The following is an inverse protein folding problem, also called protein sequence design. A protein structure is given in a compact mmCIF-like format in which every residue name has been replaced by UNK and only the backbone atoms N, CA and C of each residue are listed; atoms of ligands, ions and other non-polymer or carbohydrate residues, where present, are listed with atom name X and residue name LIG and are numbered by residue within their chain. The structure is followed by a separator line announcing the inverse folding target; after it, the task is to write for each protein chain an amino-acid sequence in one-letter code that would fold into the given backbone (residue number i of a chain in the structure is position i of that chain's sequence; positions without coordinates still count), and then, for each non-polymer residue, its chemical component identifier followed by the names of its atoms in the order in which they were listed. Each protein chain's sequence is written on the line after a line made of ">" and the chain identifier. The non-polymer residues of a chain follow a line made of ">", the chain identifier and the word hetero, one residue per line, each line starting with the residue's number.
data_IF_435565816896
#
_entry.id   IF_435565816896
#
_cell.length_a   1.000
_cell.length_b   1.000
_cell.length_c   1.000
_cell.angle_alpha   90.00
_cell.angle_beta   90.00
_cell.angle_gamma   90.00
#
_symmetry.space_group_name_H-M   'P 1'
#
loop_
_entity.id
_entity.type
_entity.pdbx_description
1 polymer ?
#
# COMPACT_ATOMS: atom_id res chain seq x y z
N UNK A 1 32.60 -8.43 5.18
CA UNK A 1 32.15 -7.01 4.62
C UNK A 1 30.70 -7.22 5.21
N UNK A 2 30.37 -6.20 5.79
CA UNK A 2 29.17 -5.75 6.17
C UNK A 2 28.14 -5.34 5.07
N UNK A 3 27.13 -6.22 5.00
CA UNK A 3 25.93 -6.50 4.33
C UNK A 3 25.37 -4.43 4.92
N UNK A 4 25.08 -3.63 3.78
CA UNK A 4 24.52 -2.56 4.60
C UNK A 4 22.50 -2.81 4.45
N UNK A 5 22.28 -3.12 5.61
CA UNK A 5 20.98 -3.27 5.63
C UNK A 5 20.39 -1.99 5.70
N UNK A 6 19.90 -1.48 4.19
CA UNK A 6 18.69 -0.80 4.18
C UNK A 6 17.22 -0.60 4.29
N UNK A 7 17.30 -0.71 5.92
CA UNK A 7 15.45 -0.25 5.96
C UNK A 7 14.58 0.70 5.36
N UNK A 8 13.43 0.72 5.01
CA UNK A 8 12.90 1.64 4.32
C UNK A 8 12.42 2.83 5.03
N UNK A 9 12.85 3.74 4.48
CA UNK A 9 12.50 5.11 5.36
C UNK A 9 11.54 4.99 5.74
N UNK A 10 10.81 5.62 6.94
CA UNK A 10 9.76 6.07 6.86
C UNK A 10 9.14 7.52 7.06
N UNK A 11 8.22 7.79 6.86
CA UNK A 11 7.46 9.13 6.36
C UNK A 11 7.52 9.18 4.90
N UNK A 12 7.43 8.17 4.00
CA UNK A 12 7.52 8.07 2.67
C UNK A 12 5.92 7.75 1.59
N UNK A 13 6.09 7.80 0.84
CA UNK A 13 4.99 7.34 -0.24
C UNK A 13 5.78 6.00 -0.63
N UNK A 14 4.53 5.12 -0.80
CA UNK A 14 5.69 4.19 -1.49
C UNK A 14 5.00 3.24 -2.03
N UNK A 15 4.80 2.47 -3.38
CA UNK A 15 3.90 1.43 -3.73
C UNK A 15 4.21 0.06 -3.36
N UNK A 16 3.43 -0.20 -2.59
CA UNK A 16 3.69 -2.44 -1.96
C UNK A 16 3.22 -3.32 -2.69
N UNK A 17 3.84 -3.90 -2.94
CA UNK A 17 3.40 -5.47 -4.00
C UNK A 17 3.04 -6.62 -2.70
N UNK A 18 1.97 -6.99 -2.67
CA UNK A 18 1.63 -8.52 -2.51
C UNK A 18 2.97 -9.45 -2.51
N UNK A 19 3.23 -10.76 -1.94
CA UNK A 19 3.93 -12.04 -2.26
C UNK A 19 3.21 -12.85 -1.45
N UNK A 20 2.36 -13.47 -1.49
CA UNK A 20 1.65 -14.69 -1.19
C UNK A 20 2.20 -15.78 -0.89
N UNK A 21 3.22 -16.31 -1.80
CA UNK A 21 3.53 -17.36 -2.40
C UNK A 21 5.08 -17.50 -1.01
N UNK A 22 6.04 -16.28 -1.01
CA UNK A 22 7.18 -16.00 -0.39
C UNK A 22 6.23 -15.97 1.01
N UNK A 23 5.51 -15.39 1.07
CA UNK A 23 4.27 -15.09 2.92
C UNK A 23 4.24 -16.68 3.28
N UNK A 24 3.76 -17.45 2.20
CA UNK A 24 3.45 -18.50 2.52
C UNK A 24 4.84 -19.06 3.37
N UNK A 25 5.70 -19.34 2.51
CA UNK A 25 7.00 -20.08 2.58
C UNK A 25 7.52 -19.78 3.83
N UNK A 26 7.94 -18.47 4.38
CA UNK A 26 8.40 -18.20 5.30
C UNK A 26 7.23 -18.10 6.50
N UNK A 27 6.11 -18.28 6.58
CA UNK A 27 5.20 -18.90 8.02
C UNK A 27 5.18 -20.14 7.80
N UNK A 28 6.28 -21.34 7.24
CA UNK A 28 6.46 -22.27 7.30
C UNK A 28 4.55 -22.93 6.55
N UNK A 29 4.38 -22.62 5.50
CA UNK A 29 3.16 -23.54 4.99
C UNK A 29 3.62 -23.45 3.58
N UNK A 30 4.52 -24.31 3.67
CA UNK A 30 5.48 -24.92 2.39
C UNK A 30 5.24 -25.85 1.67
N UNK A 31 3.78 -26.44 2.14
CA UNK A 31 2.94 -27.31 1.58
C UNK A 31 2.84 -27.50 0.25
N UNK A 32 2.82 -28.32 -0.85
CA UNK A 32 2.32 -28.28 -2.55
C UNK A 32 1.27 -27.61 -2.61
N UNK A 33 0.38 -27.98 -1.61
CA UNK A 33 -1.32 -27.50 -1.75
C UNK A 33 -1.49 -25.73 -1.30
N UNK A 34 -0.76 -25.22 -0.38
CA UNK A 34 -0.78 -23.70 -0.17
C UNK A 34 0.04 -23.26 -1.18
N UNK A 35 1.21 -23.61 -1.86
CA UNK A 35 1.84 -22.78 -2.36
C UNK A 35 1.32 -23.21 -3.29
N UNK A 36 0.26 -23.71 -4.16
CA UNK A 36 -0.21 -23.98 -5.40
C UNK A 36 -1.56 -22.61 -5.52
N UNK A 37 -2.21 -23.12 -3.83
CA UNK A 37 -2.83 -21.83 -3.53
C UNK A 37 -2.39 -20.15 -3.54
N UNK A 38 -1.83 -19.92 -2.94
CA UNK A 38 -1.01 -19.04 -2.96
C UNK A 38 -0.57 -17.96 -4.27
N UNK A 39 0.17 -19.13 -5.15
CA UNK A 39 0.44 -18.81 -6.88
C UNK A 39 -1.49 -18.83 -7.90
N UNK A 40 -2.10 -18.97 -7.29
CA UNK A 40 -3.66 -18.62 -7.23
C UNK A 40 -3.53 -17.28 -7.50
N UNK A 41 -3.04 -16.83 -6.50
CA UNK A 41 -3.46 -15.29 -5.75
C UNK A 41 -2.98 -14.35 -6.46
N UNK A 42 -4.20 -13.11 -6.53
CA UNK A 42 -3.48 -12.19 -7.70
C UNK A 42 -2.23 -10.78 -6.52
N UNK A 43 -0.87 -11.06 -7.13
CA UNK A 43 0.02 -10.06 -6.36
C UNK A 43 -0.72 -8.52 -7.08
N UNK A 44 -1.41 -8.08 -6.02
CA UNK A 44 -1.65 -6.50 -6.19
C UNK A 44 -0.60 -5.23 -5.60
N UNK A 45 -0.53 -4.18 -6.39
CA UNK A 45 0.29 -3.22 -6.18
C UNK A 45 -0.92 -2.33 -5.11
N UNK A 46 -0.10 -1.66 -4.44
CA UNK A 46 -1.29 -0.48 -3.40
C UNK A 46 -0.46 0.66 -3.15
N UNK A 47 -0.85 1.76 -3.03
CA UNK A 47 -0.21 3.02 -2.97
C UNK A 47 0.00 3.01 -1.12
N UNK A 48 0.86 3.18 -0.61
CA UNK A 48 0.87 3.69 0.92
C UNK A 48 1.76 4.92 1.53
N UNK A 49 1.29 5.34 2.61
CA UNK A 49 1.99 6.09 3.09
C UNK A 49 3.04 5.66 4.49
N UNK A 50 4.54 4.83 4.27
CA UNK A 50 4.84 4.49 5.18
C UNK A 50 5.09 4.96 6.45
N UNK A 51 4.57 4.86 7.59
CA UNK A 51 4.60 5.77 8.85
C UNK A 51 5.72 5.36 9.97
N UNK A 52 5.29 4.22 10.09
CA UNK A 52 6.55 4.01 11.31
C UNK A 52 7.16 2.52 11.19
N UNK A 53 8.25 2.12 11.09
CA UNK A 53 8.63 0.76 11.55
C UNK A 53 8.04 0.33 13.04
N UNK A 54 7.59 -0.45 13.29
CA UNK A 54 6.51 -1.42 14.74
C UNK A 54 7.76 -2.13 15.23
N UNK A 55 8.96 -2.02 14.62
CA UNK A 55 10.30 -3.13 15.11
C UNK A 55 11.47 -2.65 14.72
N UNK A 56 12.75 -2.65 15.81
CA UNK A 56 13.80 -2.24 15.00
C UNK A 56 14.21 -3.17 13.97
N UNK A 57 15.17 -3.16 13.19
CA UNK A 57 15.69 -4.00 12.24
C UNK A 57 16.69 -4.54 12.68
N UNK A 58 16.34 -5.47 13.12
CA UNK A 58 17.96 -5.72 14.37
C UNK A 58 18.71 -7.21 12.84
N UNK A 59 20.12 -7.22 12.29
CA UNK A 59 21.06 -7.81 11.70
C UNK A 59 20.27 -9.20 11.83
N UNK A 60 20.03 -10.07 10.47
CA UNK A 60 19.53 -11.21 10.07
C UNK A 60 17.96 -11.06 10.17
N UNK A 61 17.06 -10.15 10.18
CA UNK A 61 16.08 -10.09 10.27
C UNK A 61 15.86 -9.85 8.48
N UNK A 62 14.93 -11.31 8.19
CA UNK A 62 14.25 -11.13 7.01
C UNK A 62 13.35 -10.39 6.27
N UNK A 63 12.86 -9.53 7.48
CA UNK A 63 11.13 -8.66 7.04
C UNK A 63 11.40 -7.47 8.21
N UNK A 64 10.76 -6.59 8.26
CA UNK A 64 10.54 -5.68 9.40
C UNK A 64 9.56 -5.30 9.21
N UNK A 65 8.26 -4.98 9.72
CA UNK A 65 6.58 -4.41 10.16
C UNK A 65 7.17 -2.98 10.18
N UNK A 66 6.00 -2.69 9.52
CA UNK A 66 5.31 -1.22 9.11
C UNK A 66 3.89 -0.94 9.38
N UNK A 67 3.75 -0.08 10.40
CA UNK A 67 2.54 1.02 10.44
C UNK A 67 2.74 1.42 8.65
N UNK A 68 1.57 0.86 7.77
CA UNK A 68 1.53 2.02 6.66
C UNK A 68 -0.06 2.46 6.83
N UNK A 69 -0.58 3.55 6.07
CA UNK A 69 -1.66 3.99 5.54
C UNK A 69 -1.66 3.65 4.50
N UNK A 70 -2.73 2.90 3.87
CA UNK A 70 -3.22 2.98 2.68
C UNK A 70 -3.94 3.93 2.22
N UNK A 71 -3.39 4.56 0.53
CA UNK A 71 -3.89 5.40 -0.18
C UNK A 71 -5.02 5.60 -0.66
N UNK A 72 -6.10 6.14 -0.39
CA UNK A 72 -7.58 5.78 -1.61
C UNK A 72 -7.05 6.69 -2.50
N UNK A 73 -7.86 6.40 -3.83
CA UNK A 73 -8.14 6.83 -5.03
C UNK A 73 -9.51 7.61 -4.97
N UNK A 74 -10.07 7.67 -3.85
CA UNK A 74 -11.44 7.82 -3.86
C UNK A 74 -12.10 8.14 -2.37
N UNK A 75 -13.16 9.03 -2.45
CA UNK A 75 -13.59 9.07 -1.14
C UNK A 75 -13.75 7.60 -0.22
N UNK A 76 -13.56 7.68 1.15
CA UNK A 76 -13.88 6.38 1.61
C UNK A 76 -14.83 5.75 1.77
N UNK A 77 -15.59 4.79 1.92
CA UNK A 77 -17.35 4.54 2.61
C UNK A 77 -17.26 4.90 3.77
N UNK A 78 -18.65 5.39 3.92
CA UNK A 78 -18.58 5.11 5.45
C UNK A 78 -18.60 4.34 6.06
N UNK A 79 -18.40 4.24 7.46
CA UNK A 79 -18.49 3.28 8.47
C UNK A 79 -18.81 4.06 9.96
N UNK A 80 -20.46 3.68 9.99
CA UNK A 80 -21.06 4.17 10.94
C UNK A 80 -21.02 3.94 12.70
N UNK A 81 -20.41 2.51 12.41
CA UNK A 81 -19.81 1.45 13.95
C UNK A 81 -18.99 2.22 14.20
N UNK A 82 -18.16 2.75 13.61
CA UNK A 82 -17.03 3.62 14.50
C UNK A 82 -16.61 5.14 13.80
N UNK A 83 -17.98 5.82 13.53
CA UNK A 83 -18.64 6.77 13.89
C UNK A 83 -17.39 7.59 12.41
N UNK A 84 -17.19 6.97 11.56
CA UNK A 84 -16.51 7.02 10.54
C UNK A 84 -17.34 8.14 9.08
N UNK A 85 -17.29 9.03 8.72
CA UNK A 85 -18.19 9.65 7.54
C UNK A 85 -16.99 9.55 6.39
N UNK A 86 -17.64 9.59 5.25
CA UNK A 86 -17.01 9.77 3.44
C UNK A 86 -15.78 11.20 4.02
N UNK A 87 -16.16 11.89 4.12
CA UNK A 87 -15.27 13.18 4.02
C UNK A 87 -14.12 13.17 5.00
N UNK A 88 -14.08 12.25 6.05
CA UNK A 88 -13.05 12.08 7.10
C UNK A 88 -11.67 11.53 6.08
N UNK A 89 -11.13 12.62 5.15
CA UNK A 89 -10.48 12.35 4.20
C UNK A 89 -8.98 13.34 3.89
N UNK A 90 -8.01 13.13 4.05
CA UNK A 90 -7.31 14.77 3.98
C UNK A 90 -6.65 14.54 2.19
N UNK A 91 -6.73 15.73 1.16
CA UNK A 91 -6.73 15.29 -0.03
C UNK A 91 -5.12 15.21 -0.21
N UNK A 92 -4.62 14.85 -1.23
CA UNK A 92 -3.47 14.73 -1.46
C UNK A 92 -2.84 15.69 -2.86
N UNK A 93 -1.88 16.74 -2.77
CA UNK A 93 -1.75 17.59 -3.97
C UNK A 93 -1.31 16.87 -4.91
N UNK A 94 -1.52 16.76 -6.10
CA UNK A 94 -2.57 17.68 -7.14
C UNK A 94 -4.25 17.73 -6.94
N UNK A 95 -4.42 16.78 -5.91
CA UNK A 95 -6.09 16.71 -5.65
C UNK A 95 -6.39 18.19 -4.69
N UNK A 96 -7.65 18.88 -4.81
CA UNK A 96 -7.45 19.98 -4.79
C UNK A 96 -8.69 19.80 -3.06
N UNK A 97 -9.01 18.23 -3.07
CA UNK A 97 -10.15 18.14 -2.52
C UNK A 97 -11.31 18.45 -2.62
N UNK A 98 -12.47 18.09 -2.09
CA UNK A 98 -14.36 18.25 -2.64
C UNK A 98 -14.55 19.84 -1.27
N UNK A 99 -13.74 19.80 -0.16
CA UNK A 99 -14.44 20.73 0.97
C UNK A 99 -12.83 21.54 1.22
N UNK A 100 -13.25 23.15 0.94
CA UNK A 100 -12.63 23.68 0.89
C UNK A 100 -11.61 24.12 1.90
N UNK A 101 -11.91 23.86 2.86
CA UNK A 101 -11.48 23.75 4.72
C UNK A 101 -10.39 23.15 4.75
N UNK A 102 -9.95 22.20 3.60
CA UNK A 102 -9.52 20.31 4.33
C UNK A 102 -8.23 21.13 2.90
N UNK A 103 -7.53 21.74 3.66
CA UNK A 103 -6.58 22.07 2.50
C UNK A 103 -5.39 20.54 2.36
N UNK A 104 -4.72 20.90 0.36
CA UNK A 104 -3.92 19.89 0.21
C UNK A 104 -2.93 19.50 0.96
N UNK A 105 -2.48 18.01 1.24
CA UNK A 105 -1.27 17.66 1.42
C UNK A 105 0.19 17.99 0.70
N UNK A 106 1.06 18.75 0.27
CA UNK A 106 1.92 18.85 -1.10
C UNK A 106 3.20 18.09 -0.12
N UNK A 107 3.17 16.73 -1.05
CA UNK A 107 4.39 15.87 -0.80
C UNK A 107 5.77 16.29 -1.84
N UNK A 108 6.85 15.99 -0.38
CA UNK A 108 8.13 16.78 -1.25
C UNK A 108 8.63 15.67 -1.84
N UNK A 109 9.59 14.92 -3.36
CA UNK A 109 8.76 15.29 -4.27
C UNK A 109 7.32 15.31 -4.92
N UNK A 110 6.92 16.38 -5.96
CA UNK A 110 5.83 16.12 -5.91
C UNK A 110 4.90 15.02 -6.29
N UNK A 111 3.79 14.63 -5.95
CA UNK A 111 2.79 13.84 -5.94
C UNK A 111 2.22 13.19 -7.25
N UNK A 112 2.41 11.99 -8.23
CA UNK A 112 2.51 11.57 -9.42
C UNK A 112 0.83 11.63 -9.67
N UNK A 113 -0.34 11.31 -8.68
CA UNK A 113 -1.30 11.15 -9.05
C UNK A 113 -2.53 12.06 -8.68
N UNK A 114 -3.17 11.97 -9.45
CA UNK A 114 -4.14 13.59 -9.62
C UNK A 114 -5.18 13.07 -8.22
N UNK A 115 -5.49 11.79 -8.21
CA UNK A 115 -7.28 11.94 -7.16
C UNK A 115 -6.76 11.45 -5.86
N UNK A 116 -5.68 11.43 -5.26
CA UNK A 116 -5.67 10.74 -3.90
C UNK A 116 -6.00 11.39 -2.72
N UNK A 117 -5.86 10.61 -1.45
CA UNK A 117 -6.85 11.09 -0.27
C UNK A 117 -5.96 9.88 1.31
N UNK A 118 -5.48 10.24 2.34
CA UNK A 118 -5.14 10.04 3.22
C UNK A 118 -6.49 9.45 3.57
N UNK A 119 -6.78 8.17 3.97
CA UNK A 119 -8.35 8.32 4.95
C UNK A 119 -8.11 8.05 6.17
N UNK A 120 -9.07 8.74 7.23
CA UNK A 120 -8.69 8.93 8.36
C UNK A 120 -9.17 7.41 9.09
N UNK A 121 -8.12 7.16 10.07
CA UNK A 121 -8.19 5.80 10.43
C UNK A 121 -7.62 4.54 9.96
N UNK A 122 -7.43 4.22 8.99
CA UNK A 122 -7.35 3.04 7.80
C UNK A 122 -5.64 2.28 7.59
N UNK A 123 -5.20 2.97 8.79
CA UNK A 123 -3.24 2.34 9.52
C UNK A 123 -3.47 1.01 9.43
N UNK A 124 -2.78 0.10 8.54
CA UNK A 124 -2.59 -1.72 8.56
C UNK A 124 -0.98 -1.59 9.28
N UNK A 125 -1.08 -2.98 9.67
CA UNK A 125 0.45 -3.45 9.80
C UNK A 125 0.96 -4.52 8.57
N UNK A 126 2.17 -3.61 8.13
CA UNK A 126 2.63 -4.91 6.82
C UNK A 126 4.29 -5.59 7.30
N UNK A 127 4.24 -6.13 6.63
CA UNK A 127 5.78 -7.29 6.73
C UNK A 127 6.53 -6.73 5.78
N UNK A 128 7.36 -5.72 5.43
CA UNK A 128 8.29 -5.43 4.44
C UNK A 128 9.37 -6.37 4.11
N UNK A 129 9.95 -7.01 3.00
CA UNK A 129 11.07 -7.48 3.36
C UNK A 129 12.33 -7.33 3.15
N UNK A 130 13.05 -7.27 3.94
CA UNK A 130 14.73 -6.70 3.44
C UNK A 130 15.49 -7.83 2.94
N UNK A 131 16.08 -6.73 2.07
CA UNK A 131 17.44 -7.53 1.01
C UNK A 131 18.58 -7.16 1.76
N UNK A 132 19.21 -8.26 1.61
CA UNK A 132 21.01 -7.98 2.36
C UNK A 132 21.82 -6.90 0.85
N UNK A 133 21.54 -6.55 0.22
CA UNK A 133 21.95 -5.80 -0.83
C UNK A 133 20.72 -4.24 -0.77
N UNK A 134 20.25 -4.06 0.06
CA UNK A 134 19.66 -2.86 0.70
C UNK A 134 18.02 -2.87 -0.11
N UNK A 135 17.01 -2.67 0.57
CA UNK A 135 15.55 -2.50 -0.59
C UNK A 135 16.18 -1.42 -1.82
N UNK A 136 15.96 -2.44 -3.38
CA UNK A 136 15.69 -1.99 -4.02
C UNK A 136 15.45 -0.83 -4.50
N UNK A 137 16.28 0.46 -4.21
CA UNK A 137 15.96 1.81 -4.58
C UNK A 137 16.06 2.35 -6.11
N UNK A 138 15.30 1.40 -7.01
CA UNK A 138 14.51 1.60 -7.96
C UNK A 138 14.14 3.11 -7.65
N UNK A 139 15.00 4.04 -8.37
CA UNK A 139 14.25 5.55 -7.77
C UNK A 139 12.71 5.49 -9.02
N UNK A 140 11.97 4.96 -8.32
CA UNK A 140 10.88 5.04 -8.79
C UNK A 140 10.09 4.30 -7.68
N UNK A 141 9.21 4.49 -6.91
CA UNK A 141 9.14 4.07 -5.31
C UNK A 141 7.81 2.72 -5.76
N UNK A 142 8.95 1.22 -5.86
CA UNK A 142 7.63 -0.03 -5.69
C UNK A 142 8.49 -0.74 -4.69
N UNK A 143 8.35 -0.69 -3.55
CA UNK A 143 8.78 -1.72 -2.12
C UNK A 143 7.72 -2.92 -1.66
N UNK A 144 7.80 -3.81 -1.90
CA UNK A 144 7.12 -5.18 -1.49
C UNK A 144 6.47 -5.19 -0.31
N UNK A 145 5.92 -5.42 0.40
CA UNK A 145 5.11 -5.66 1.95
C UNK A 145 4.03 -6.39 2.24
N UNK A 146 4.29 -7.28 2.84
CA UNK A 146 3.08 -8.54 3.21
C UNK A 146 1.74 -8.37 4.62
N UNK A 147 0.73 -8.45 4.22
CA UNK A 147 -0.10 -7.88 5.00
C UNK A 147 -0.85 -8.79 6.06
N UNK A 148 -0.80 -8.90 6.97
CA UNK A 148 -1.95 -9.69 7.88
C UNK A 148 -3.28 -9.69 8.34
N UNK A 149 -4.00 -9.98 7.57
CA UNK A 149 -5.63 -10.45 7.65
C UNK A 149 -6.31 -9.42 8.29
N UNK A 150 -7.53 -9.39 7.59
CA UNK A 150 -8.83 -8.98 8.38
C UNK A 150 -9.96 -7.87 8.13
N UNK A 151 -10.06 -7.16 7.12
CA UNK A 151 -11.62 -6.75 6.53
C UNK A 151 -12.02 -6.91 5.25
N UNK A 152 -13.03 -7.72 5.15
CA UNK A 152 -13.54 -7.60 3.46
C UNK A 152 -14.08 -5.64 3.34
N UNK A 153 -12.96 -5.39 1.86
CA UNK A 153 -13.46 -4.77 1.36
C UNK A 153 -13.08 -4.95 -0.38
N UNK A 154 -13.17 -5.20 -0.86
CA UNK A 154 -12.98 -5.50 -2.56
C UNK A 154 -12.31 -3.73 -2.81
N UNK A 155 -10.94 -4.06 -3.16
CA UNK A 155 -9.71 -3.16 -4.21
C UNK A 155 -10.07 -3.74 -5.91
N UNK A 156 -10.63 -2.79 -6.14
CA UNK A 156 -11.26 -2.98 -7.49
C UNK A 156 -9.72 -2.99 -8.71
N UNK A 157 -9.53 -3.99 -10.01
CA UNK A 157 -9.14 -4.23 -11.22
C UNK A 157 -9.38 -2.68 -11.83
N UNK A 158 -8.54 -2.23 -12.30
CA UNK A 158 -8.80 -1.35 -13.97
C UNK A 158 -9.58 -1.81 -14.82
N UNK A 159 -10.96 -1.34 -15.03
CA UNK A 159 -11.37 -1.10 -16.57
C UNK A 159 -10.58 -1.10 -17.32
N UNK A 160 -10.89 -1.95 -17.92
CA UNK A 160 -10.12 -1.94 -19.94
C UNK A 160 -11.22 -0.94 -20.31
N UNK A 161 -10.20 -0.06 -21.11
CA UNK A 161 -10.87 1.08 -21.82
C UNK A 161 -12.00 0.47 -23.14
N UNK A 162 -12.81 0.52 -22.70
CA UNK A 162 -14.11 0.07 -23.42
C UNK A 162 -13.91 0.92 -24.97
N UNK A 163 -14.27 0.44 -26.07
CA UNK A 163 -14.14 1.29 -27.74
C UNK A 163 -15.97 2.13 -27.26
N UNK A 164 -15.42 2.94 -27.81
CA UNK A 164 -16.38 4.04 -27.85
C UNK A 164 -17.16 3.55 -29.14
N UNK A 165 -18.56 3.64 -28.93
CA UNK A 165 -19.75 2.94 -29.87
C UNK A 165 -20.34 4.32 -30.38
N UNK A 166 -20.22 4.77 -31.43
CA UNK A 166 -20.89 6.15 -32.42
C UNK A 166 -22.77 6.35 -31.99
N UNK A 167 -23.25 7.70 -31.70
CA UNK A 167 -24.01 8.34 -31.26
C UNK A 167 -25.07 7.79 -32.69
N UNK A 168 -26.02 6.70 -33.04
CA UNK A 168 -26.92 7.39 -33.57
C UNK A 168 -27.80 8.74 -33.62
N UNK A 169 -28.25 9.38 -34.62
CA UNK A 169 -28.73 11.11 -35.23
C UNK A 169 -30.14 10.70 -34.09
#
# INVERSE_FOLDING_TARGET
>A
MARRFLVAPHHRYAVIRTDPEAMAIDLGLDDPETIKEAQGMLRRKYLVYLEWPVELPMPGMRWCRYIVSPIGTALRPPDETRGITSDMVVPIAPNEGYNPERHSIRPTPSFPFLNCYHWAFNNVVVRVRVYGDGVAEDISPVFTASSLSGACGRPCLPASPGRARPRPY
#
